data_IF_549501405573
#
_entry.id   IF_549501405573
#
_cell.length_a   1.000
_cell.length_b   1.000
_cell.length_c   1.000
_cell.angle_alpha   90.00
_cell.angle_beta   90.00
_cell.angle_gamma   90.00
#
_symmetry.space_group_name_H-M   'P 1'
#
loop_
_entity.id
_entity.type
_entity.pdbx_description
1 polymer ?
#
# COMPACT_ATOMS: atom_id res chain seq x y z
N UNK A 1 -35.21 17.57 23.87
CA UNK A 1 -33.84 17.56 24.23
C UNK A 1 -33.02 15.88 23.25
N UNK A 2 -32.74 16.36 21.99
CA UNK A 2 -32.34 15.37 21.03
C UNK A 2 -30.50 15.03 21.44
N UNK A 3 -30.68 13.60 21.87
CA UNK A 3 -29.03 13.29 22.56
C UNK A 3 -28.22 12.94 20.93
N UNK A 4 -27.81 13.50 20.52
CA UNK A 4 -26.17 13.55 19.65
C UNK A 4 -25.71 11.80 20.00
N UNK A 5 -26.10 10.84 18.78
CA UNK A 5 -25.49 9.69 18.89
C UNK A 5 -23.90 9.74 18.08
N UNK A 6 -22.63 9.56 18.82
CA UNK A 6 -21.26 9.12 17.85
C UNK A 6 -21.33 8.24 17.33
N UNK A 7 -22.19 8.28 16.27
CA UNK A 7 -21.56 6.92 14.86
C UNK A 7 -20.95 7.19 13.99
N UNK A 8 -19.09 7.41 14.41
CA UNK A 8 -18.62 7.49 13.04
C UNK A 8 -17.98 6.56 13.33
N UNK A 9 -18.11 4.95 12.71
CA UNK A 9 -17.33 4.41 12.30
C UNK A 9 -15.95 5.39 11.79
N UNK A 10 -14.59 5.26 12.67
CA UNK A 10 -13.22 6.15 11.51
C UNK A 10 -12.89 5.18 10.82
N UNK A 11 -13.44 5.71 9.32
CA UNK A 11 -12.86 4.89 8.21
C UNK A 11 -11.54 5.61 8.55
N UNK A 12 -10.93 4.78 8.81
CA UNK A 12 -8.77 5.23 8.97
C UNK A 12 -9.14 5.74 7.67
N UNK A 13 -9.24 6.61 7.75
CA UNK A 13 -8.29 7.45 6.14
C UNK A 13 -7.09 7.29 5.81
N UNK A 14 -6.56 5.41 4.87
CA UNK A 14 -5.47 5.85 4.91
C UNK A 14 -4.89 6.65 4.46
N UNK A 15 -4.05 7.83 5.38
CA UNK A 15 -3.60 8.59 4.55
C UNK A 15 -1.88 8.56 4.08
N UNK A 16 -2.20 8.23 2.79
CA UNK A 16 -0.91 7.68 1.80
C UNK A 16 0.12 8.51 1.49
N UNK A 17 -0.09 10.13 1.81
CA UNK A 17 1.10 10.55 1.77
C UNK A 17 1.84 10.23 2.65
N UNK A 18 1.74 9.85 3.93
CA UNK A 18 3.10 9.99 5.27
C UNK A 18 4.02 8.78 4.23
N UNK A 19 3.71 8.22 3.72
CA UNK A 19 4.53 7.04 2.94
C UNK A 19 5.05 7.75 1.73
N UNK A 20 5.06 8.53 1.28
CA UNK A 20 5.69 8.94 0.44
C UNK A 20 7.24 9.73 0.36
N UNK A 21 8.45 8.50 0.13
CA UNK A 21 9.64 8.77 0.06
C UNK A 21 9.80 8.13 1.46
N UNK A 22 8.94 7.42 1.88
CA UNK A 22 9.38 6.10 2.81
C UNK A 22 10.13 4.99 1.91
N UNK A 23 11.01 4.34 3.19
CA UNK A 23 11.59 2.97 2.42
C UNK A 23 10.66 2.11 2.31
N UNK A 24 11.53 1.17 0.75
CA UNK A 24 10.31 0.18 0.23
C UNK A 24 9.53 -0.77 1.38
N UNK A 25 10.72 -1.04 2.47
CA UNK A 25 10.65 -2.22 3.70
C UNK A 25 9.26 -1.41 4.26
N UNK A 26 8.69 -0.45 4.41
CA UNK A 26 8.26 0.02 5.37
C UNK A 26 6.67 0.25 4.55
N UNK A 27 7.17 0.54 3.08
CA UNK A 27 5.42 0.17 2.10
C UNK A 27 4.97 -1.41 2.36
N UNK A 28 6.37 -2.21 2.09
CA UNK A 28 5.73 -3.72 2.05
C UNK A 28 5.37 -4.38 3.12
N UNK A 29 5.39 -3.67 4.57
CA UNK A 29 4.99 -4.23 5.91
C UNK A 29 3.99 -3.77 6.44
N UNK A 30 3.43 -2.15 5.71
CA UNK A 30 2.34 -1.83 6.19
C UNK A 30 1.46 -2.51 4.69
N UNK A 31 1.63 -3.34 3.74
CA UNK A 31 0.65 -3.82 2.63
C UNK A 31 0.16 -4.87 3.50
N UNK A 32 1.50 -5.68 4.56
CA UNK A 32 1.23 -7.01 4.58
C UNK A 32 0.73 -7.22 5.97
N UNK A 33 0.35 -5.62 6.72
CA UNK A 33 0.21 -5.65 7.91
C UNK A 33 -1.26 -5.29 7.84
N UNK A 34 -1.89 -4.42 6.50
CA UNK A 34 -3.26 -4.43 6.39
C UNK A 34 -3.91 -5.44 5.76
N UNK A 35 -3.03 -6.15 5.04
CA UNK A 35 -3.48 -6.98 4.20
C UNK A 35 -4.50 -6.64 3.13
N UNK A 36 -4.00 -5.35 2.18
CA UNK A 36 -4.21 -4.40 1.40
C UNK A 36 -3.23 -3.51 1.38
N UNK A 37 -3.39 -3.54 -0.09
CA UNK A 37 -2.26 -2.48 -0.79
C UNK A 37 -3.08 -1.22 -1.38
N UNK A 38 -2.83 -0.36 -0.33
CA UNK A 38 -3.98 0.81 -0.56
C UNK A 38 -3.04 1.67 -1.56
N UNK A 39 -3.58 2.29 -2.54
CA UNK A 39 -3.05 3.15 -3.81
C UNK A 39 -2.02 3.67 -3.85
N UNK A 40 -2.32 4.93 -2.49
CA UNK A 40 -0.70 5.37 -2.93
C UNK A 40 0.19 3.90 -2.83
N UNK A 41 0.08 3.15 -1.84
CA UNK A 41 1.60 2.14 -1.55
C UNK A 41 1.81 1.72 -2.77
N UNK A 42 0.90 1.25 -3.64
CA UNK A 42 0.70 0.49 -4.78
C UNK A 42 1.48 1.80 -5.90
N UNK A 43 1.31 2.85 -6.21
CA UNK A 43 2.07 3.53 -6.76
C UNK A 43 3.64 4.06 -6.44
N UNK A 44 3.42 3.72 -5.06
CA UNK A 44 5.27 3.58 -4.57
C UNK A 44 5.80 2.37 -4.99
N UNK A 45 5.29 1.48 -4.68
CA UNK A 45 5.58 -0.21 -5.07
C UNK A 45 5.95 0.15 -6.46
N UNK A 46 4.93 0.50 -7.88
CA UNK A 46 5.20 0.79 -9.09
C UNK A 46 6.84 1.65 -9.71
N UNK A 47 7.07 2.84 -8.60
CA UNK A 47 7.84 3.28 -8.92
C UNK A 47 9.23 3.08 -8.53
N UNK A 48 9.24 1.71 -7.89
CA UNK A 48 10.45 0.50 -7.22
C UNK A 48 10.48 0.19 -7.96
N UNK A 49 9.71 -0.74 -8.87
CA UNK A 49 9.52 -1.44 -9.93
C UNK A 49 9.53 -1.02 -11.57
N UNK A 50 9.94 0.25 -11.67
CA UNK A 50 10.31 1.08 -12.55
C UNK A 50 11.73 1.74 -12.97
N UNK A 51 12.37 1.27 -11.29
CA UNK A 51 13.74 2.15 -11.20
C UNK A 51 14.69 1.24 -11.88
N UNK A 52 15.20 1.55 -12.51
CA UNK A 52 16.61 0.63 -13.62
C UNK A 52 17.04 0.05 -12.55
N UNK A 53 17.64 0.82 -11.01
CA UNK A 53 18.90 0.17 -10.42
C UNK A 53 17.92 0.11 -8.80
N UNK A 54 17.82 -1.39 -8.71
CA UNK A 54 16.95 -1.83 -7.65
C UNK A 54 18.25 -2.23 -6.76
N UNK A 55 18.13 -1.77 -5.52
CA UNK A 55 19.35 -2.65 -4.37
C UNK A 55 18.54 -3.73 -4.05
N UNK A 56 20.08 -5.05 -4.24
CA UNK A 56 19.48 -5.96 -3.57
C UNK A 56 18.28 -6.69 -2.44
N UNK A 57 18.34 -5.41 -1.56
CA UNK A 57 17.33 -5.15 -0.53
C UNK A 57 16.27 -5.05 -1.00
N UNK A 58 15.42 -3.71 -1.74
CA UNK A 58 14.42 -3.18 -2.46
C UNK A 58 13.85 -4.74 -3.54
N UNK A 59 14.34 -5.08 -4.09
CA UNK A 59 14.46 -6.38 -5.24
C UNK A 59 13.91 -7.47 -4.21
N UNK A 60 14.78 -7.59 -3.09
CA UNK A 60 14.19 -8.78 -1.84
C UNK A 60 12.44 -8.48 -1.83
N UNK A 61 12.31 -7.05 -1.35
CA UNK A 61 11.20 -6.77 -0.49
C UNK A 61 10.07 -6.53 -1.45
N UNK A 62 10.19 -6.22 -2.87
CA UNK A 62 9.18 -6.46 -3.50
C UNK A 62 9.06 -7.90 -4.03
N UNK A 63 9.81 -8.96 -4.06
CA UNK A 63 9.76 -10.15 -4.10
C UNK A 63 8.64 -11.06 -2.59
N UNK A 64 8.64 -10.22 -1.75
CA UNK A 64 8.02 -10.79 -0.65
C UNK A 64 6.63 -9.95 -0.99
N UNK A 65 6.44 -8.96 -1.76
CA UNK A 65 5.33 -8.35 -1.67
C UNK A 65 4.56 -9.14 -2.94
N UNK A 66 5.22 -9.81 -3.56
CA UNK A 66 4.94 -9.94 -5.24
C UNK A 66 4.44 -11.52 -4.57
N UNK A 67 4.77 -12.27 -3.57
CA UNK A 67 4.20 -13.57 -2.88
C UNK A 67 2.99 -13.35 -2.12
N UNK A 68 3.52 -12.45 -1.02
CA UNK A 68 1.79 -12.22 -0.19
C UNK A 68 0.90 -11.60 -1.43
N UNK A 69 1.06 -11.61 -2.51
CA UNK A 69 -0.06 -10.93 -3.28
C UNK A 69 -0.55 -12.13 -3.61
N UNK A 70 0.24 -12.82 -4.72
CA UNK A 70 0.17 -14.59 -5.22
C UNK A 70 -0.66 -15.41 -4.09
N UNK A 71 0.10 -15.38 -2.36
CA UNK A 71 -0.84 -15.94 -1.72
C UNK A 71 -2.21 -15.20 -1.47
N UNK A 72 -2.33 -14.22 -1.68
CA UNK A 72 -3.57 -14.23 -1.80
C UNK A 72 -3.68 -13.31 -0.14
N UNK A 73 -2.91 -13.03 0.64
CA UNK A 73 -2.51 -12.48 1.60
C UNK A 73 -2.91 -10.78 1.83
N UNK A 74 -2.24 -10.04 0.40
CA UNK A 74 -2.47 -9.13 -0.12
C UNK A 74 -3.01 -8.51 -0.85
N UNK A 75 -4.08 -7.84 -0.76
CA UNK A 75 -4.84 -7.22 -2.04
C UNK A 75 -4.71 -6.30 -2.64
N UNK A 76 -4.05 -6.95 -3.92
CA UNK A 76 -3.29 -5.32 -4.86
C UNK A 76 -4.87 -4.43 -4.88
N UNK A 77 -5.33 -3.75 -4.32
CA UNK A 77 -6.29 -2.37 -4.77
C UNK A 77 -5.74 -1.88 -6.38
N UNK A 78 -6.09 -2.36 -7.16
CA UNK A 78 -5.42 -2.15 -8.90
C UNK A 78 -5.49 -0.50 -8.81
N UNK A 79 -4.86 0.06 -8.86
CA UNK A 79 -4.94 1.55 -9.40
C UNK A 79 -5.58 1.45 -10.65
N UNK A 80 -6.46 1.47 -11.04
CA UNK A 80 -7.26 1.64 -12.25
C UNK A 80 -6.79 2.78 -12.51
N UNK A 81 -5.82 2.89 -13.83
CA UNK A 81 -4.87 4.23 -14.39
C UNK A 81 -6.28 4.12 -15.28
N UNK A 82 -7.31 5.05 -14.40
CA UNK A 82 -8.20 5.52 -15.70
C UNK A 82 -7.59 6.62 -16.22
N UNK A 83 -7.13 6.12 -17.25
CA UNK A 83 -7.03 6.49 -18.80
C UNK A 83 -7.86 7.35 -19.30
N UNK A 84 -7.97 8.64 -19.39
CA UNK A 84 -8.85 9.57 -19.86
C UNK A 84 -7.57 10.02 -20.84
#
# INVERSE_FOLDING_TARGET
MYKQLPTHPAFTMFNTSQFVGKDLEVLVRTALTHGELAPGIALAVERYRSKSSLTVVEQRQLQILDSAISDGCVVAVQVQSAKR
#
